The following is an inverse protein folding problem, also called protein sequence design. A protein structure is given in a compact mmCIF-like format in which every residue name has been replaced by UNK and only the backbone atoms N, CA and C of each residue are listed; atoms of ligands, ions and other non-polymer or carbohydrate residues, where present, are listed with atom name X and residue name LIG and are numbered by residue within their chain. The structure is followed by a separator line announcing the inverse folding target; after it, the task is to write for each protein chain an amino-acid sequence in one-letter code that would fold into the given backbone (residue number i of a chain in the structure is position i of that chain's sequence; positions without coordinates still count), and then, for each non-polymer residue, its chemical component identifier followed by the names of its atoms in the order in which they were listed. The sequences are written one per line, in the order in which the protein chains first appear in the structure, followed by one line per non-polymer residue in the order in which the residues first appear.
data_IF_267604841520
#
_entry.id   IF_267604841520
#
_cell.length_a   1.000
_cell.length_b   1.000
_cell.length_c   1.000
_cell.angle_alpha   90.00
_cell.angle_beta   90.00
_cell.angle_gamma   90.00
#
_symmetry.space_group_name_H-M   'P 1'
#
loop_
_entity.id
_entity.type
_entity.pdbx_description
1 polymer ?
#
# COMPACT_ATOMS: atom_id res chain seq x y z
N UNK A 1 -2.43 0.13 -22.42
CA UNK A 1 -0.96 1.51 -22.02
C UNK A 1 0.12 0.77 -21.98
N UNK A 2 0.49 -0.74 -22.09
CA UNK A 2 1.83 -0.75 -21.91
C UNK A 2 2.53 -0.50 -20.80
N UNK A 3 1.33 0.31 -19.55
CA UNK A 3 2.28 0.89 -18.34
C UNK A 3 2.53 -0.60 -17.22
N UNK A 4 4.00 -0.49 -17.64
CA UNK A 4 4.72 -1.49 -16.33
C UNK A 4 4.55 -0.65 -14.75
N UNK A 5 4.01 0.56 -14.70
CA UNK A 5 4.14 0.82 -13.64
C UNK A 5 3.43 0.05 -12.47
N UNK A 6 3.78 0.02 -10.83
CA UNK A 6 3.33 -0.49 -10.13
C UNK A 6 2.57 0.65 -9.50
N UNK A 7 1.03 0.43 -8.87
CA UNK A 7 0.93 1.81 -8.34
C UNK A 7 0.53 0.92 -6.76
N UNK A 8 0.81 2.14 -5.87
CA UNK A 8 0.67 1.96 -4.52
C UNK A 8 -0.49 2.70 -4.02
N UNK A 9 -1.45 2.70 -3.34
CA UNK A 9 -2.84 3.82 -3.16
C UNK A 9 -3.17 3.37 -1.49
N UNK A 10 -2.96 4.55 -0.89
CA UNK A 10 -2.82 4.65 0.14
C UNK A 10 -4.29 5.55 0.62
N UNK A 11 -5.56 4.34 0.92
CA UNK A 11 -6.71 5.46 1.38
C UNK A 11 -6.59 6.38 3.19
N UNK A 12 -6.92 7.64 2.42
CA UNK A 12 -6.45 8.56 3.44
C UNK A 12 -8.10 8.45 4.10
N UNK A 13 -8.34 7.82 5.12
CA UNK A 13 -9.92 7.97 5.30
C UNK A 13 -10.49 9.05 5.91
N UNK A 14 -11.49 9.46 5.83
CA UNK A 14 -11.84 11.11 6.20
C UNK A 14 -12.95 10.09 7.70
N UNK A 15 -12.88 8.36 7.59
CA UNK A 15 -13.17 8.03 8.93
C UNK A 15 -11.85 7.66 9.72
N UNK A 16 -12.06 8.18 10.94
CA UNK A 16 -10.84 8.02 11.83
C UNK A 16 -9.57 9.02 11.35
N UNK A 17 -10.06 9.96 10.64
CA UNK A 17 -8.74 11.24 10.36
C UNK A 17 -7.39 10.43 9.47
N UNK A 18 -7.23 9.07 9.44
CA UNK A 18 -6.21 9.00 8.62
C UNK A 18 -5.43 8.26 9.58
N UNK A 19 -6.26 7.80 10.41
CA UNK A 19 -5.67 7.14 11.81
C UNK A 19 -4.27 6.11 11.28
N UNK A 20 -3.14 6.88 11.39
CA UNK A 20 -1.93 6.40 10.96
C UNK A 20 -1.59 6.40 9.72
N UNK A 21 -2.48 6.80 8.69
CA UNK A 21 -2.59 6.44 7.03
C UNK A 21 -1.37 7.81 6.61
N UNK A 22 -1.59 9.10 7.17
CA UNK A 22 0.25 9.45 7.08
C UNK A 22 0.82 9.00 7.01
N UNK A 23 1.21 8.73 8.08
CA UNK A 23 2.97 8.15 8.33
C UNK A 23 3.00 6.78 7.27
N UNK A 24 2.13 5.90 7.09
CA UNK A 24 2.26 4.93 6.23
C UNK A 24 2.53 5.43 4.88
N UNK A 25 1.91 6.71 4.40
CA UNK A 25 1.90 7.41 2.81
C UNK A 25 3.52 7.89 3.05
N UNK A 26 3.70 8.50 3.89
CA UNK A 26 5.24 9.01 4.00
C UNK A 26 6.54 7.72 4.13
N UNK A 27 6.03 6.65 4.67
CA UNK A 27 6.62 5.56 4.56
C UNK A 27 7.32 4.96 2.81
N UNK A 28 6.18 4.76 2.49
CA UNK A 28 5.93 4.49 1.42
C UNK A 28 6.94 5.54 0.30
N UNK A 29 6.57 6.59 0.41
CA UNK A 29 7.24 7.36 -0.25
C UNK A 29 8.94 7.26 -0.08
N UNK A 30 9.02 7.47 1.27
CA UNK A 30 10.71 7.18 1.25
C UNK A 30 11.15 5.85 1.47
N UNK A 31 10.35 4.94 0.95
CA UNK A 31 10.79 3.28 0.90
C UNK A 31 11.40 3.80 -0.82
N UNK A 32 10.67 3.90 -1.62
CA UNK A 32 10.63 4.15 -2.95
C UNK A 32 11.86 5.34 -3.38
N UNK A 33 11.51 6.19 -3.00
CA UNK A 33 12.88 7.01 -2.80
C UNK A 33 14.15 6.15 -2.69
N UNK A 34 14.08 5.81 -1.32
CA UNK A 34 15.42 5.18 -1.37
C UNK A 34 15.85 4.13 -1.95
N UNK A 35 14.72 3.53 -2.30
CA UNK A 35 15.52 2.23 -3.36
C UNK A 35 15.47 2.49 -4.78
N UNK A 36 15.30 4.28 -5.19
CA UNK A 36 15.15 4.38 -6.43
C UNK A 36 14.13 3.33 -7.15
N UNK A 37 13.12 3.13 -6.84
CA UNK A 37 11.80 2.60 -7.24
C UNK A 37 11.23 3.26 -8.78
N UNK A 38 11.86 3.29 -9.69
CA UNK A 38 11.24 4.27 -10.21
C UNK A 38 9.87 3.81 -11.51
N UNK A 39 9.84 2.76 -11.18
CA UNK A 39 8.34 2.37 -11.26
C UNK A 39 7.28 2.11 -10.67
N UNK A 40 7.87 2.93 -9.64
CA UNK A 40 6.17 2.43 -8.51
C UNK A 40 5.90 4.23 -8.36
N UNK A 41 4.59 4.11 -8.15
CA UNK A 41 3.87 5.42 -7.84
C UNK A 41 2.94 5.27 -6.76
N UNK A 42 3.60 6.07 -5.80
CA UNK A 42 2.23 6.17 -4.58
C UNK A 42 1.38 7.57 -4.54
N UNK A 43 0.24 7.23 -4.10
CA UNK A 43 -1.02 7.96 -4.05
C UNK A 43 -1.93 8.21 -3.00
N UNK A 44 -2.46 8.85 -2.82
CA UNK A 44 -3.52 8.38 -1.96
C UNK A 44 -4.71 8.79 -2.62
N UNK A 45 -5.93 7.96 -1.84
CA UNK A 45 -7.37 8.17 -2.26
C UNK A 45 -8.07 8.61 -0.90
N UNK A 46 -9.71 8.83 -1.11
CA UNK A 46 -10.09 8.91 0.10
C UNK A 46 -10.94 7.87 0.59
N UNK A 47 -11.39 7.95 1.36
CA UNK A 47 -11.76 6.81 2.39
C UNK A 47 -13.10 5.95 1.36
N UNK A 48 -12.45 4.32 1.84
CA UNK A 48 -12.48 3.10 0.73
C UNK A 48 -13.73 2.84 1.66
N UNK A 49 -14.85 2.86 2.83
CA UNK A 49 -15.49 2.67 3.18
C UNK A 49 -15.42 1.39 4.45
N UNK A 50 -13.74 1.25 4.69
CA UNK A 50 -13.83 0.28 5.84
C UNK A 50 -13.17 0.76 6.75
N UNK A 51 -13.51 1.46 7.37
CA UNK A 51 -12.67 2.40 8.56
C UNK A 51 -11.71 1.28 9.47
N UNK A 52 -12.53 0.52 10.01
CA UNK A 52 -12.16 -0.26 11.14
C UNK A 52 -10.54 -1.20 10.97
N UNK A 53 -10.50 -1.59 9.29
CA UNK A 53 -9.48 -1.78 8.81
C UNK A 53 -8.38 -1.04 8.34
N UNK A 54 -8.46 0.17 8.81
CA UNK A 54 -7.61 1.38 7.99
C UNK A 54 -6.41 1.45 9.59
N UNK A 55 -5.24 1.81 8.72
CA UNK A 55 -4.67 2.55 7.38
C UNK A 55 -4.74 1.48 6.17
N UNK A 56 -5.79 1.43 4.93
CA UNK A 56 -5.92 0.82 4.26
C UNK A 56 -4.75 0.63 2.76
N UNK A 57 -3.69 0.05 2.25
CA UNK A 57 -3.28 0.10 1.18
C UNK A 57 -3.29 -0.94 -0.10
N UNK A 58 -3.67 -0.23 -1.20
CA UNK A 58 -4.41 -0.93 -2.21
C UNK A 58 -2.84 -1.22 -3.36
N UNK A 59 -2.30 -2.27 -3.57
CA UNK A 59 -1.20 -2.23 -4.42
C UNK A 59 -1.35 -3.08 -5.87
N UNK A 60 -1.33 -2.19 -7.07
CA UNK A 60 -1.59 -2.68 -8.27
C UNK A 60 -0.46 -2.93 -9.51
N UNK A 61 -0.23 -3.92 -9.38
CA UNK A 61 0.65 -4.97 -10.27
C UNK A 61 0.65 -5.30 -11.62
N UNK A 62 0.86 -4.51 -12.94
CA UNK A 62 0.37 -4.97 -14.27
C UNK A 62 0.39 -6.31 -14.52
N UNK A 63 -0.97 -6.98 -15.14
CA UNK A 63 -0.76 -8.29 -15.42
C UNK A 63 -1.36 -9.12 -13.97
N UNK A 64 -1.77 -8.24 -12.54
CA UNK A 64 -2.18 -9.21 -11.65
C UNK A 64 -3.37 -8.75 -11.08
N UNK A 65 -3.78 -9.31 -10.19
CA UNK A 65 -5.39 -8.55 -9.54
C UNK A 65 -4.54 -7.04 -8.04
N UNK A 66 -5.72 -6.24 -7.96
CA UNK A 66 -4.92 -5.46 -6.68
C UNK A 66 -4.78 -6.52 -5.40
N UNK A 67 -3.67 -6.40 -4.95
CA UNK A 67 -3.86 -6.65 -3.39
C UNK A 67 -3.88 -5.84 -2.44
N UNK A 68 -5.33 -5.77 -1.22
CA UNK A 68 -5.55 -4.71 -0.56
C UNK A 68 -4.80 -5.04 0.96
N UNK A 69 -3.84 -3.75 1.38
CA UNK A 69 -3.36 -4.49 2.62
C UNK A 69 -4.09 -4.03 3.64
N UNK A 70 -3.95 -4.25 4.85
CA UNK A 70 -5.19 -3.81 6.05
C UNK A 70 -4.23 -3.69 6.88
N UNK A 71 -4.83 -2.70 8.08
CA UNK A 71 -3.86 -2.09 9.45
C UNK A 71 -3.10 -2.31 9.50
N UNK A 72 -2.49 -1.01 8.04
CA UNK A 72 -0.82 -0.52 7.76
C UNK A 72 -0.10 0.10 8.52
N UNK A 73 0.98 -0.51 9.00
CA UNK A 73 2.00 0.76 9.94
C UNK A 73 3.06 0.68 8.89
N UNK A 74 3.70 1.94 9.22
CA UNK A 74 4.91 2.56 8.91
C UNK A 74 5.80 1.21 8.58
N UNK A 75 6.09 0.51 9.79
CA UNK A 75 6.88 -0.76 10.08
C UNK A 75 6.93 -1.88 9.01
N UNK A 76 5.93 -2.31 8.54
CA UNK A 76 4.86 -3.11 7.72
C UNK A 76 5.32 -2.04 5.79
N UNK A 77 5.47 -1.44 5.99
CA UNK A 77 5.55 -0.69 4.68
C UNK A 77 7.39 -1.42 4.24
N UNK A 78 7.49 -1.37 4.84
CA UNK A 78 9.50 -1.51 4.67
C UNK A 78 9.12 -3.09 3.64
N UNK A 79 8.70 -4.00 4.60
CA UNK A 79 8.16 -5.76 4.48
C UNK A 79 7.36 -5.69 3.06
N UNK A 80 6.24 -4.53 2.48
CA UNK A 80 5.89 -4.63 1.37
C UNK A 80 6.46 -4.37 0.36
N UNK A 81 7.12 -3.20 0.59
CA UNK A 81 7.87 -2.67 -0.48
C UNK A 81 9.01 -3.98 -0.42
N UNK A 82 10.07 -4.58 -0.09
CA UNK A 82 10.81 -5.15 -0.07
C UNK A 82 10.72 -6.85 -1.03
N UNK A 83 9.41 -7.03 -0.22
CA UNK A 83 8.51 -8.55 -0.38
C UNK A 83 7.80 -8.20 -2.15
N UNK A 84 6.47 -7.23 -1.90
CA UNK A 84 5.87 -7.54 -2.86
C UNK A 84 6.59 -5.93 -4.09
N UNK A 85 7.25 -5.26 -4.41
CA UNK A 85 7.13 -4.33 -4.48
C UNK A 85 8.58 -4.95 -5.59
N UNK A 86 9.70 -5.10 -5.10
CA UNK A 86 10.73 -5.39 -5.72
C UNK A 86 10.66 -7.08 -5.90
N UNK A 87 9.98 -7.75 -5.50
CA UNK A 87 10.10 -9.78 -5.08
C UNK A 87 9.36 -9.91 -6.00
N UNK A 88 8.32 -9.25 -5.91
CA UNK A 88 7.00 -9.65 -6.80
C UNK A 88 6.17 -10.40 -5.65
N UNK A 89 6.15 -10.84 -4.50
CA UNK A 89 5.34 -11.93 -3.60
C UNK A 89 4.74 -10.93 -2.70
N UNK A 90 2.99 -11.14 -2.73
CA UNK A 90 2.49 -10.95 -1.77
C UNK A 90 2.73 -11.45 -0.40
N UNK A 91 2.56 -9.92 0.64
CA UNK A 91 2.64 -10.46 1.89
C UNK A 91 1.51 -10.93 2.43
N UNK A 92 1.17 -11.89 2.31
CA UNK A 92 -0.40 -12.76 2.28
C UNK A 92 -0.91 -12.29 3.82
N UNK A 93 -0.16 -12.05 4.91
CA UNK A 93 -0.14 -12.09 6.00
C UNK A 93 -0.68 -10.59 7.16
N UNK A 94 -0.35 -9.86 5.52
CA UNK A 94 -1.16 -8.05 6.19
C UNK A 94 -2.40 -7.79 5.28
N UNK A 95 -3.06 -9.00 4.36
CA UNK A 95 -3.87 -8.94 3.56
C UNK A 95 -5.59 -8.49 4.21
N UNK A 96 -6.30 -7.96 3.47
CA UNK A 96 -7.58 -8.53 3.99
C UNK A 96 -8.31 -9.50 3.97
N UNK A 97 -7.82 -10.55 3.28
CA UNK A 97 -8.19 -11.95 3.35
C UNK A 97 -7.61 -12.46 4.97
N UNK A 98 -6.29 -12.78 5.37
CA UNK A 98 -6.25 -12.61 6.30
C UNK A 98 -6.69 -12.31 7.21
N UNK A 99 -7.07 -10.99 7.64
CA UNK A 99 -7.25 -10.06 8.39
C UNK A 99 -9.34 -10.58 9.05
N UNK A 100 -9.55 -11.01 8.03
CA UNK A 100 -11.27 -11.57 8.32
C UNK A 100 -10.41 -13.38 8.31
#
# INVERSE_FOLDING_TARGET
SGDDRIRVVVGMATCGIAAGARPVLNAFLEEVAKRELKNVTVSRTGCIGVCRLEPIVEVYVPGQEKVTYVKMTPDKVASIVSEHLVNGRVVTEYTIGAAE
#
